data_IF_983611522875
#
_entry.id   IF_983611522875
#
_cell.length_a   1.000
_cell.length_b   1.000
_cell.length_c   1.000
_cell.angle_alpha   90.00
_cell.angle_beta   90.00
_cell.angle_gamma   90.00
#
_symmetry.space_group_name_H-M   'P 1'
#
loop_
_entity.id
_entity.type
_entity.pdbx_description
1 polymer ?
#
# COMPACT_ATOMS: atom_id res chain seq x y z
N UNK A 1 43.98 49.32 -38.53
CA UNK A 1 44.23 48.87 -37.44
C UNK A 1 43.09 48.77 -36.70
N UNK A 2 42.91 47.31 -35.76
CA UNK A 2 41.40 47.15 -35.31
C UNK A 2 41.26 47.30 -33.81
N UNK A 3 40.02 48.03 -33.76
CA UNK A 3 39.56 48.08 -32.34
C UNK A 3 39.56 47.03 -31.47
N UNK A 4 39.63 47.52 -30.33
CA UNK A 4 39.67 45.98 -28.88
C UNK A 4 37.89 46.32 -28.55
N UNK A 5 37.54 45.36 -28.06
CA UNK A 5 36.64 44.85 -27.66
C UNK A 5 37.04 44.08 -26.31
N UNK A 6 36.68 44.34 -24.96
CA UNK A 6 37.26 43.67 -23.81
C UNK A 6 35.71 43.15 -23.69
N UNK A 7 36.06 41.20 -23.61
CA UNK A 7 34.72 40.65 -23.03
C UNK A 7 34.74 40.27 -21.72
N UNK A 8 34.34 40.69 -21.03
CA UNK A 8 34.02 40.72 -19.43
C UNK A 8 33.90 38.78 -19.46
N UNK A 9 34.28 38.10 -18.43
CA UNK A 9 34.15 36.66 -18.66
C UNK A 9 32.93 36.72 -17.69
N UNK A 10 32.24 35.71 -18.46
CA UNK A 10 30.92 34.93 -17.96
C UNK A 10 30.93 33.98 -16.96
N UNK A 11 29.78 34.06 -15.76
CA UNK A 11 29.91 33.54 -14.62
C UNK A 11 29.84 31.61 -14.91
N UNK A 12 30.97 31.32 -14.81
CA UNK A 12 30.68 29.75 -14.37
C UNK A 12 29.51 29.21 -13.82
N UNK A 13 28.52 28.77 -14.70
CA UNK A 13 27.50 28.27 -14.15
C UNK A 13 27.59 27.15 -12.62
N UNK A 14 27.13 27.02 -11.57
CA UNK A 14 27.09 26.00 -10.29
C UNK A 14 27.23 24.82 -11.29
N UNK A 15 28.04 23.85 -10.56
CA UNK A 15 28.08 22.40 -11.10
C UNK A 15 26.33 21.37 -10.94
N UNK A 16 26.04 21.12 -11.84
CA UNK A 16 25.10 20.50 -12.25
C UNK A 16 25.63 19.01 -11.83
N UNK A 17 25.53 18.38 -11.17
CA UNK A 17 25.85 16.83 -10.23
C UNK A 17 24.99 16.10 -11.43
N UNK A 18 25.86 15.69 -12.59
CA UNK A 18 25.18 14.71 -13.49
C UNK A 18 25.52 13.28 -12.93
N UNK A 19 23.90 13.21 -12.55
CA UNK A 19 23.46 12.01 -12.35
C UNK A 19 24.08 10.73 -12.49
N UNK A 20 24.83 9.35 -12.40
CA UNK A 20 25.06 8.72 -12.96
C UNK A 20 23.52 7.75 -13.89
N UNK A 21 23.76 7.17 -15.24
CA UNK A 21 22.55 6.79 -15.72
C UNK A 21 23.21 5.16 -16.01
N UNK A 22 21.84 4.83 -15.87
CA UNK A 22 21.65 2.91 -15.32
C UNK A 22 20.76 2.34 -16.29
N UNK A 23 21.02 1.36 -17.06
CA UNK A 23 19.79 0.68 -18.21
C UNK A 23 19.39 -0.05 -17.05
N UNK A 24 18.72 -1.25 -18.40
CA UNK A 24 17.61 -1.99 -17.18
C UNK A 24 19.02 -3.58 -17.15
N UNK A 25 19.57 -3.52 -18.69
CA UNK A 25 20.48 -4.69 -18.01
C UNK A 25 21.02 -4.58 -16.76
N UNK A 26 21.84 -3.83 -16.48
CA UNK A 26 22.58 -3.24 -15.34
C UNK A 26 21.71 -3.37 -13.72
N UNK A 27 20.37 -3.11 -13.99
CA UNK A 27 19.54 -2.38 -12.86
C UNK A 27 18.75 -3.58 -12.43
N UNK A 28 18.32 -4.82 -13.15
CA UNK A 28 17.52 -6.05 -13.02
C UNK A 28 19.13 -7.20 -12.23
N UNK A 29 20.05 -6.73 -12.69
CA UNK A 29 21.43 -7.61 -11.33
C UNK A 29 21.28 -7.40 -10.05
N UNK A 30 20.59 -6.17 -9.84
CA UNK A 30 20.38 -5.97 -8.06
C UNK A 30 19.40 -6.37 -7.89
N UNK A 31 18.70 -7.59 -8.05
CA UNK A 31 17.37 -8.02 -8.09
C UNK A 31 17.43 -9.05 -6.48
N UNK A 32 18.54 -9.07 -5.82
CA UNK A 32 19.11 -10.30 -4.57
C UNK A 32 18.39 -9.46 -3.39
N UNK A 33 18.41 -10.05 -2.43
CA UNK A 33 18.03 -9.42 -1.00
C UNK A 33 19.16 -8.55 0.17
N UNK A 34 20.56 -8.85 -0.69
CA UNK A 34 21.61 -8.49 -0.15
C UNK A 34 22.19 -7.53 -1.51
N UNK A 35 21.19 -7.25 -2.15
CA UNK A 35 21.95 -6.34 -3.30
C UNK A 35 20.15 -5.66 -4.27
N UNK A 36 19.79 -4.84 -3.92
CA UNK A 36 18.40 -4.35 -4.70
C UNK A 36 18.11 -3.09 -4.73
N UNK A 37 18.15 -3.18 -5.98
CA UNK A 37 17.77 -1.75 -6.47
C UNK A 37 16.46 -1.46 -6.85
N UNK A 38 15.80 -0.31 -7.10
CA UNK A 38 14.45 0.22 -7.31
C UNK A 38 14.41 1.18 -8.33
N UNK A 39 13.62 1.29 -9.28
CA UNK A 39 13.36 2.36 -9.70
C UNK A 39 11.62 3.21 -9.67
N UNK A 40 11.66 4.41 -9.13
CA UNK A 40 11.19 5.16 -9.10
C UNK A 40 10.87 6.17 -9.99
N UNK A 41 9.73 6.67 -10.65
CA UNK A 41 9.55 7.64 -11.77
C UNK A 41 11.22 8.10 -12.26
N UNK A 42 11.61 7.36 -12.63
CA UNK A 42 12.72 7.45 -13.70
C UNK A 42 14.07 7.71 -12.57
N UNK A 43 14.04 7.40 -11.46
CA UNK A 43 15.21 7.42 -10.69
C UNK A 43 15.59 5.99 -10.02
N UNK A 44 16.63 5.81 -10.04
CA UNK A 44 17.51 4.78 -9.58
C UNK A 44 17.75 4.78 -7.88
N UNK A 45 17.30 3.94 -7.15
CA UNK A 45 17.61 4.07 -5.55
C UNK A 45 18.48 2.24 -5.55
N UNK A 46 19.54 2.47 -4.35
CA UNK A 46 19.89 1.46 -3.63
C UNK A 46 19.10 1.15 -2.20
N UNK A 47 18.22 0.48 -2.25
CA UNK A 47 17.61 0.12 -1.06
C UNK A 47 17.86 -0.79 -0.40
N UNK A 48 19.24 -1.32 -0.61
CA UNK A 48 19.88 -2.35 0.35
C UNK A 48 20.14 -2.47 1.77
N UNK A 49 20.35 -1.41 2.19
CA UNK A 49 20.80 -0.90 3.48
C UNK A 49 20.12 0.32 4.62
N UNK A 50 18.71 0.00 3.48
CA UNK A 50 17.45 0.22 3.91
C UNK A 50 16.32 -0.59 4.34
N UNK A 51 16.55 -1.56 3.04
CA UNK A 51 15.18 -2.46 3.80
C UNK A 51 14.96 -3.11 4.66
N UNK A 52 15.00 -3.23 5.90
CA UNK A 52 15.48 -3.76 7.14
C UNK A 52 14.64 -2.69 8.16
N UNK A 53 14.87 -1.25 7.68
CA UNK A 53 14.16 0.12 8.52
C UNK A 53 12.81 0.29 7.67
N UNK A 54 12.63 0.03 6.09
CA UNK A 54 11.14 0.21 5.58
C UNK A 54 9.98 0.01 6.90
N UNK A 55 9.38 0.69 6.65
CA UNK A 55 7.97 0.66 7.67
C UNK A 55 7.16 -0.39 6.95
N UNK A 56 6.74 -0.71 5.63
CA UNK A 56 5.71 -1.94 4.81
C UNK A 56 7.10 -3.04 5.13
N UNK A 57 8.52 -3.26 5.78
CA UNK A 57 8.98 -4.68 5.82
C UNK A 57 9.81 -4.43 4.36
N UNK A 58 11.30 -5.06 4.81
CA UNK A 58 12.26 -5.89 3.59
C UNK A 58 11.47 -6.38 2.52
N UNK A 59 10.17 -7.40 2.85
CA UNK A 59 9.88 -8.15 2.01
C UNK A 59 9.07 -7.34 0.53
N UNK A 60 8.48 -6.31 0.84
CA UNK A 60 7.47 -5.56 -0.24
C UNK A 60 8.87 -4.92 -1.13
N UNK A 61 9.95 -4.61 -0.80
CA UNK A 61 10.94 -3.99 -1.59
C UNK A 61 11.42 -5.14 -2.49
N UNK A 62 11.88 -6.02 -1.58
CA UNK A 62 12.17 -7.83 -2.17
C UNK A 62 11.43 -7.99 -3.23
N UNK A 63 10.22 -8.00 -3.62
CA UNK A 63 9.30 -8.03 -4.64
C UNK A 63 8.88 -7.28 -6.08
N UNK A 64 9.86 -6.00 -5.91
CA UNK A 64 10.30 -5.46 -6.43
C UNK A 64 12.00 -5.08 -7.17
N UNK A 65 12.47 -5.61 -6.29
CA UNK A 65 13.48 -5.62 -6.39
C UNK A 65 14.46 -6.01 -8.37
N UNK A 66 15.17 -4.76 -8.84
CA UNK A 66 15.32 -5.01 -10.15
C UNK A 66 13.68 -4.32 -11.07
N UNK A 67 13.03 -4.16 -10.34
CA UNK A 67 12.00 -3.58 -11.60
C UNK A 67 11.38 -1.84 -10.87
N UNK A 68 10.44 -1.20 -11.86
CA UNK A 68 9.87 -0.51 -11.94
C UNK A 68 9.00 -0.29 -10.87
N UNK A 69 8.71 0.72 -9.92
CA UNK A 69 8.41 0.34 -8.45
C UNK A 69 7.38 1.65 -8.81
N UNK A 70 7.39 2.40 -9.53
CA UNK A 70 6.69 3.67 -9.64
C UNK A 70 5.07 3.59 -9.18
N UNK A 71 4.19 2.88 -9.85
CA UNK A 71 2.88 2.33 -9.95
C UNK A 71 2.00 2.28 -8.16
N UNK A 72 3.41 1.13 -7.68
CA UNK A 72 2.91 0.63 -6.31
C UNK A 72 3.23 1.44 -5.62
N UNK A 73 4.33 2.73 -5.60
CA UNK A 73 5.19 3.39 -5.30
C UNK A 73 3.99 4.58 -4.61
N UNK A 74 3.47 5.28 -5.60
CA UNK A 74 2.25 6.10 -6.04
C UNK A 74 1.30 5.48 -4.87
N UNK A 75 0.82 4.83 -4.99
CA UNK A 75 -0.19 3.63 -4.78
C UNK A 75 -0.37 3.37 -2.88
N UNK A 76 0.57 3.65 -2.12
CA UNK A 76 1.25 3.61 -0.78
C UNK A 76 1.63 4.35 0.26
N UNK A 77 2.29 5.23 -0.98
CA UNK A 77 3.23 6.59 -0.21
C UNK A 77 2.01 7.76 -0.73
N UNK A 78 1.52 8.35 0.52
CA UNK A 78 0.49 9.30 0.38
C UNK A 78 1.15 10.72 0.94
N UNK A 79 1.94 10.49 1.94
CA UNK A 79 2.56 11.58 2.66
C UNK A 79 4.50 11.70 1.57
N UNK A 80 4.59 12.50 0.36
CA UNK A 80 5.29 11.94 -0.04
C UNK A 80 6.72 13.43 0.59
N UNK A 81 6.04 14.46 1.07
CA UNK A 81 7.28 15.49 1.81
C UNK A 81 8.28 14.72 2.52
N UNK A 82 7.39 13.45 3.56
CA UNK A 82 8.04 12.38 4.49
C UNK A 82 9.10 11.60 3.76
N UNK A 83 8.26 11.11 2.59
CA UNK A 83 9.33 9.97 1.92
C UNK A 83 10.54 10.62 1.64
N UNK A 84 10.17 11.76 0.46
CA UNK A 84 11.53 12.15 0.11
C UNK A 84 12.85 12.44 0.87
N UNK A 85 12.14 12.50 2.07
CA UNK A 85 13.87 13.06 3.37
C UNK A 85 14.05 11.81 3.42
N UNK A 86 13.25 10.10 3.33
CA UNK A 86 14.46 8.94 2.95
C UNK A 86 14.86 8.41 1.92
N UNK A 87 14.10 9.10 0.65
CA UNK A 87 14.41 8.50 -0.78
C UNK A 87 16.00 9.08 -1.05
N UNK A 88 15.94 10.65 -0.65
CA UNK A 88 17.18 10.92 -1.20
C UNK A 88 18.86 11.07 -0.94
N UNK A 89 18.71 10.43 0.05
CA UNK A 89 20.16 9.27 0.40
C UNK A 89 20.34 8.15 -0.03
N UNK A 90 19.33 7.91 -0.91
CA UNK A 90 19.25 6.59 -1.56
C UNK A 90 19.30 6.76 -3.35
N UNK A 91 19.56 7.80 -3.90
CA UNK A 91 19.25 7.72 -4.66
C UNK A 91 21.01 7.69 -5.60
N UNK A 92 21.02 6.76 -6.31
CA UNK A 92 22.12 6.65 -7.04
C UNK A 92 22.48 6.83 -8.82
N UNK A 93 21.36 6.92 -8.98
CA UNK A 93 21.41 7.80 -10.53
C UNK A 93 19.77 7.92 -11.53
N UNK A 94 20.03 7.77 -12.51
CA UNK A 94 18.93 7.94 -13.57
C UNK A 94 18.24 7.12 -14.39
N UNK A 95 17.51 6.66 -14.69
CA UNK A 95 17.20 5.39 -15.67
C UNK A 95 17.07 6.26 -17.27
N UNK A 96 18.64 5.09 -18.14
CA UNK A 96 18.94 5.29 -19.38
C UNK A 96 17.74 6.22 -19.79
N UNK A 97 17.71 7.08 -21.34
CA UNK A 97 17.25 8.02 -21.76
C UNK A 97 16.93 7.17 -22.90
N UNK A 98 15.53 6.58 -23.17
CA UNK A 98 14.99 5.71 -24.53
C UNK A 98 14.54 4.49 -23.55
N UNK A 99 15.42 3.79 -22.30
CA UNK A 99 14.47 2.70 -21.62
C UNK A 99 13.39 2.94 -21.39
N UNK A 100 12.07 1.62 -21.72
CA UNK A 100 10.81 1.64 -21.20
C UNK A 100 10.59 1.98 -19.47
N UNK A 101 9.41 2.31 -19.22
CA UNK A 101 9.38 1.52 -17.81
C UNK A 101 9.21 -0.45 -17.85
N UNK A 102 9.56 -1.07 -17.29
CA UNK A 102 9.83 -2.41 -17.28
C UNK A 102 9.21 -2.60 -15.19
N UNK A 103 8.08 -3.56 -15.63
CA UNK A 103 8.09 -3.89 -14.47
C UNK A 103 7.45 -5.53 -14.80
N UNK A 104 7.64 -6.46 -14.18
CA UNK A 104 8.06 -8.23 -14.32
C UNK A 104 6.58 -8.77 -14.50
N UNK A 105 6.11 -8.89 -15.38
CA UNK A 105 4.68 -9.57 -16.00
C UNK A 105 3.89 -8.80 -16.29
N UNK A 106 3.78 -7.55 -16.44
CA UNK A 106 3.04 -6.37 -16.69
C UNK A 106 2.64 -6.36 -17.90
N UNK A 107 1.10 -6.42 -17.85
CA UNK A 107 0.27 -6.53 -18.86
C UNK A 107 -0.22 -5.10 -19.57
N UNK A 108 0.19 -4.77 -20.71
CA UNK A 108 -0.10 -3.61 -21.33
C UNK A 108 -1.75 -3.30 -21.52
N UNK A 109 -2.00 -4.37 -21.52
CA UNK A 109 -3.71 -4.32 -21.91
C UNK A 109 -4.16 -3.77 -20.85
N UNK A 110 -4.25 -4.44 -19.68
CA UNK A 110 -4.74 -4.42 -18.21
C UNK A 110 -4.56 -3.51 -17.57
N UNK A 111 -2.96 -3.04 -17.98
CA UNK A 111 -2.70 -1.25 -17.50
C UNK A 111 -3.85 -0.03 -18.05
N UNK A 112 -4.03 -0.39 -19.42
CA UNK A 112 -4.54 0.50 -19.75
C UNK A 112 -6.42 0.48 -19.47
N UNK A 113 -6.84 -0.45 -18.88
CA UNK A 113 -8.43 -0.72 -18.51
C UNK A 113 -8.38 -0.37 -16.94
N UNK A 114 -7.14 -0.86 -16.41
CA UNK A 114 -7.27 -0.17 -14.87
C UNK A 114 -7.15 1.33 -15.21
N UNK A 115 -6.35 2.21 -16.13
CA UNK A 115 -6.38 3.52 -16.14
C UNK A 115 -7.99 3.93 -16.85
N UNK A 116 -8.33 3.71 -17.27
CA UNK A 116 -9.56 4.06 -17.64
C UNK A 116 -10.52 3.77 -16.79
N UNK A 117 -10.74 2.72 -16.26
CA UNK A 117 -11.31 2.33 -14.74
C UNK A 117 -11.26 3.77 -14.03
N UNK A 118 -10.27 3.84 -13.66
CA UNK A 118 -10.02 4.71 -12.86
C UNK A 118 -10.20 6.20 -13.05
N UNK A 119 -10.06 6.87 -14.41
CA UNK A 119 -10.63 7.81 -15.00
C UNK A 119 -12.30 7.72 -15.04
N UNK A 120 -12.75 6.56 -15.08
CA UNK A 120 -14.36 6.66 -15.20
C UNK A 120 -14.57 6.97 -13.71
N UNK A 121 -14.23 6.06 -12.46
CA UNK A 121 -14.00 6.54 -11.28
C UNK A 121 -14.27 7.74 -10.95
N UNK A 122 -12.63 8.61 -11.11
CA UNK A 122 -12.67 9.97 -10.97
C UNK A 122 -13.50 10.68 -11.39
N UNK A 123 -14.18 10.41 -12.83
CA UNK A 123 -14.78 11.68 -13.50
C UNK A 123 -16.49 11.17 -12.57
N UNK A 124 -16.93 10.12 -12.11
CA UNK A 124 -18.13 9.72 -11.13
C UNK A 124 -17.57 10.32 -9.75
N UNK A 125 -17.03 10.98 -9.47
CA UNK A 125 -16.78 11.31 -8.14
C UNK A 125 -16.72 10.35 -6.84
N UNK A 126 -16.52 9.47 -7.53
CA UNK A 126 -16.44 7.77 -6.26
C UNK A 126 -15.49 7.99 -5.55
N UNK A 127 -14.01 8.19 -5.59
CA UNK A 127 -13.12 8.58 -4.30
C UNK A 127 -13.39 9.42 -3.02
N UNK A 128 -14.86 10.71 -3.30
CA UNK A 128 -14.89 11.07 -2.10
C UNK A 128 -16.39 10.19 -1.03
N UNK A 129 -15.76 9.85 -0.01
CA UNK A 129 -16.18 9.30 1.00
C UNK A 129 -17.65 10.02 1.69
N UNK A 130 -18.12 9.02 1.80
CA UNK A 130 -19.57 9.61 2.42
C UNK A 130 -19.83 9.54 3.85
N UNK A 131 -19.50 10.69 4.60
CA UNK A 131 -18.92 10.07 6.01
C UNK A 131 -20.62 9.92 6.46
N UNK A 132 -21.44 10.41 6.07
CA UNK A 132 -23.25 10.22 6.62
C UNK A 132 -23.16 8.52 6.90
N UNK A 133 -22.80 7.90 5.56
CA UNK A 133 -23.07 6.31 5.44
C UNK A 133 -22.37 5.84 6.38
N UNK A 134 -20.80 6.07 6.44
CA UNK A 134 -19.94 5.28 7.20
C UNK A 134 -20.30 5.89 8.85
N UNK A 135 -21.00 6.77 8.90
CA UNK A 135 -21.15 7.14 10.88
C UNK A 135 -22.43 6.33 10.81
N UNK A 136 -23.23 6.30 9.92
CA UNK A 136 -24.30 5.00 9.99
C UNK A 136 -24.11 3.73 10.56
N UNK A 137 -23.39 3.70 9.70
CA UNK A 137 -23.07 1.86 9.91
C UNK A 137 -21.93 2.04 11.10
N UNK A 138 -21.29 2.95 11.67
CA UNK A 138 -20.83 2.73 13.02
C UNK A 138 -21.73 2.95 13.68
N UNK A 139 -22.71 3.65 13.64
CA UNK A 139 -23.78 3.59 14.94
C UNK A 139 -24.92 2.41 14.57
N UNK A 140 -24.92 1.82 13.88
CA UNK A 140 -25.74 0.40 13.73
C UNK A 140 -24.83 -0.75 14.58
N UNK A 141 -23.17 -0.67 14.31
CA UNK A 141 -22.48 -1.59 14.95
C UNK A 141 -22.42 -1.82 16.49
N UNK A 142 -22.70 -0.17 16.64
CA UNK A 142 -22.43 0.27 17.95
C UNK A 142 -23.73 -0.26 18.54
N UNK A 143 -24.84 -0.29 18.32
CA UNK A 143 -26.50 -0.38 18.68
C UNK A 143 -26.49 -2.08 18.70
N UNK A 144 -26.24 -2.67 17.76
CA UNK A 144 -26.14 -4.35 17.31
C UNK A 144 -24.78 -4.87 18.73
N UNK A 145 -24.04 -4.60 19.48
CA UNK A 145 -23.26 -4.53 20.59
C UNK A 145 -24.04 -4.38 21.80
N UNK A 146 -24.62 -3.06 21.63
CA UNK A 146 -25.35 -2.95 22.88
C UNK A 146 -26.80 -3.24 23.31
N UNK A 147 -27.47 -4.09 22.03
CA UNK A 147 -28.23 -5.04 22.18
C UNK A 147 -27.99 -6.56 22.85
N UNK A 148 -27.28 -6.75 21.89
CA UNK A 148 -26.32 -8.32 22.38
C UNK A 148 -26.38 -7.89 23.69
N UNK A 149 -25.44 -6.82 24.27
CA UNK A 149 -25.24 -6.97 25.99
C UNK A 149 -26.93 -6.58 26.93
N UNK A 150 -27.17 -6.38 26.45
CA UNK A 150 -29.02 -5.70 26.93
C UNK A 150 -29.96 -7.12 26.78
N UNK A 151 -29.54 -7.72 25.87
CA UNK A 151 -30.34 -9.53 25.85
C UNK A 151 -29.48 -10.23 27.02
N UNK A 152 -28.44 -10.35 27.12
CA UNK A 152 -28.21 -10.45 27.89
C UNK A 152 -27.99 -10.91 29.23
N UNK A 153 -28.54 -9.04 29.44
CA UNK A 153 -28.74 -8.64 31.11
C UNK A 153 -30.26 -9.12 31.39
N UNK A 154 -31.07 -8.71 30.55
CA UNK A 154 -32.47 -9.07 30.26
C UNK A 154 -33.02 -10.14 30.84
N UNK A 155 -32.03 -11.27 29.84
CA UNK A 155 -32.70 -12.66 29.68
C UNK A 155 -31.96 -13.41 30.68
N UNK A 156 -31.01 -13.30 30.46
CA UNK A 156 -29.97 -14.42 31.24
C UNK A 156 -29.23 -15.22 30.10
N UNK A 157 -28.63 -16.15 30.12
CA UNK A 157 -27.35 -17.23 29.46
C UNK A 157 -28.24 -18.61 29.07
N UNK A 158 -29.55 -18.09 28.61
CA UNK A 158 -30.52 -19.70 28.25
C UNK A 158 -29.92 -20.12 26.35
N UNK A 159 -29.86 -21.02 25.94
CA UNK A 159 -29.01 -21.30 24.46
C UNK A 159 -29.59 -20.70 23.41
N UNK A 160 -31.16 -20.20 23.53
CA UNK A 160 -32.02 -19.55 22.55
C UNK A 160 -31.30 -17.90 22.60
N UNK A 161 -31.24 -17.34 23.98
CA UNK A 161 -31.11 -15.97 24.14
C UNK A 161 -29.42 -15.76 23.70
N UNK A 162 -28.48 -16.91 23.86
CA UNK A 162 -26.70 -16.73 23.40
C UNK A 162 -27.12 -17.02 22.23
N UNK A 163 -28.09 -17.99 21.06
CA UNK A 163 -27.95 -18.42 19.61
C UNK A 163 -28.27 -16.95 19.36
N UNK A 164 -29.20 -16.09 19.52
CA UNK A 164 -29.76 -14.60 19.25
C UNK A 164 -28.42 -13.68 19.38
N UNK A 165 -27.97 -13.61 20.66
CA UNK A 165 -26.78 -12.68 20.86
C UNK A 165 -25.77 -12.99 19.72
N UNK A 166 -25.33 -14.36 19.64
CA UNK A 166 -24.11 -14.90 18.57
C UNK A 166 -24.36 -14.59 17.21
N UNK A 167 -25.59 -14.19 16.68
CA UNK A 167 -26.31 -13.89 15.35
C UNK A 167 -25.81 -12.68 15.31
N UNK A 168 -26.32 -12.03 16.55
CA UNK A 168 -26.06 -10.28 16.25
C UNK A 168 -24.63 -9.96 16.36
N UNK A 169 -24.09 -10.51 16.77
CA UNK A 169 -22.47 -10.05 17.05
C UNK A 169 -21.90 -10.35 15.55
N UNK A 170 -22.33 -11.73 15.48
CA UNK A 170 -21.88 -12.05 13.80
C UNK A 170 -21.71 -11.25 12.87
N UNK A 171 -23.38 -10.48 12.59
CA UNK A 171 -23.12 -9.09 12.13
C UNK A 171 -22.54 -8.09 11.99
N UNK A 172 -22.01 -7.55 13.82
CA UNK A 172 -21.67 -6.55 14.04
C UNK A 172 -20.22 -6.76 13.48
N UNK A 173 -19.57 -8.00 14.09
CA UNK A 173 -18.31 -8.08 13.82
C UNK A 173 -17.79 -8.18 12.48
N UNK A 174 -18.26 -8.76 11.38
CA UNK A 174 -18.72 -8.78 9.94
C UNK A 174 -18.43 -7.08 9.61
N UNK A 175 -19.46 -6.46 9.65
CA UNK A 175 -19.54 -5.20 9.31
C UNK A 175 -18.37 -4.07 10.08
N UNK A 176 -17.95 -4.81 10.95
CA UNK A 176 -16.59 -3.82 12.42
C UNK A 176 -15.48 -4.22 11.28
N UNK A 177 -15.29 -5.71 10.18
CA UNK A 177 -13.69 -5.72 9.92
C UNK A 177 -13.97 -4.95 8.64
N UNK A 178 -15.17 -4.67 8.04
CA UNK A 178 -15.16 -3.85 6.97
C UNK A 178 -14.67 -2.37 6.60
N UNK A 179 -15.79 -2.02 8.09
CA UNK A 179 -15.22 -0.89 8.23
C UNK A 179 -13.59 -0.67 8.84
N UNK A 180 -13.35 -1.18 9.52
CA UNK A 180 -12.22 -1.48 10.00
C UNK A 180 -11.11 -0.88 9.29
N UNK A 181 -11.34 -2.06 7.83
CA UNK A 181 -10.30 -1.98 6.51
C UNK A 181 -10.09 -0.46 5.83
N UNK A 182 -11.26 -0.15 5.57
CA UNK A 182 -11.62 1.29 5.27
C UNK A 182 -10.70 2.08 6.24
N UNK A 183 -11.28 2.17 7.28
CA UNK A 183 -10.41 3.01 8.29
C UNK A 183 -8.80 2.76 7.90
N UNK A 184 -8.33 1.62 7.44
CA UNK A 184 -6.91 1.25 7.61
C UNK A 184 -6.78 1.42 6.59
N UNK A 185 -6.96 1.37 5.07
CA UNK A 185 -6.79 2.10 3.96
C UNK A 185 -6.58 3.29 3.96
N UNK A 186 -7.02 4.52 4.65
CA UNK A 186 -7.37 6.03 5.09
C UNK A 186 -8.43 6.73 4.12
N UNK A 187 -9.50 5.67 3.79
CA UNK A 187 -10.28 5.93 2.88
C UNK A 187 -11.79 7.06 3.36
N UNK A 188 -12.10 7.01 4.45
CA UNK A 188 -12.69 7.56 5.44
C UNK A 188 -12.96 9.28 5.42
N UNK A 189 -11.50 9.40 5.89
CA UNK A 189 -11.60 10.96 6.48
C UNK A 189 -10.29 11.12 5.27
N UNK A 190 -10.41 12.81 5.10
CA UNK A 190 -9.55 13.61 4.64
C UNK A 190 -7.99 14.15 5.20
N UNK A 191 -8.21 13.53 6.39
CA UNK A 191 -6.94 13.76 7.71
C UNK A 191 -6.61 12.34 8.01
N UNK A 192 -5.45 11.83 7.46
CA UNK A 192 -5.27 10.55 7.96
C UNK A 192 -5.25 10.21 9.55
N UNK A 193 -4.61 11.59 10.63
CA UNK A 193 -5.19 11.20 11.90
C UNK A 193 -6.81 10.55 12.52
N UNK A 194 -7.65 11.03 11.91
CA UNK A 194 -9.09 10.56 11.85
C UNK A 194 -9.38 9.09 11.46
N UNK A 195 -8.76 8.38 10.33
CA UNK A 195 -8.89 7.20 9.99
C UNK A 195 -7.83 6.50 10.78
N UNK A 196 -6.83 6.86 11.49
CA UNK A 196 -5.96 6.23 12.40
C UNK A 196 -6.98 5.75 13.65
N UNK A 197 -7.26 6.79 14.28
CA UNK A 197 -8.28 6.82 15.37
C UNK A 197 -9.35 6.07 15.31
N UNK A 198 -9.91 6.10 14.13
CA UNK A 198 -11.23 5.26 13.75
C UNK A 198 -10.51 3.71 13.57
N UNK A 199 -10.18 3.59 13.28
CA UNK A 199 -9.09 1.92 12.62
C UNK A 199 -8.75 1.71 14.18
N UNK A 200 -8.00 2.42 14.74
CA UNK A 200 -7.72 2.23 16.28
C UNK A 200 -8.42 1.51 17.28
N UNK A 201 -9.67 2.44 17.42
CA UNK A 201 -11.03 1.91 18.22
C UNK A 201 -11.50 0.80 17.53
N UNK A 202 -11.80 0.84 16.34
CA UNK A 202 -12.42 -0.93 15.60
C UNK A 202 -11.66 -2.20 16.58
N UNK A 203 -10.42 -1.90 16.19
CA UNK A 203 -9.40 -3.03 15.94
C UNK A 203 -9.17 -3.02 17.68
N UNK A 204 -9.29 -2.68 18.78
CA UNK A 204 -8.73 -2.47 19.92
C UNK A 204 -10.22 -2.79 20.74
N UNK A 205 -11.15 -1.98 20.75
CA UNK A 205 -12.35 -2.09 21.13
C UNK A 205 -13.42 -2.96 20.73
N UNK A 206 -13.28 -2.86 19.61
CA UNK A 206 -14.56 -3.90 18.80
C UNK A 206 -14.12 -5.33 18.86
N UNK A 207 -12.97 -5.39 18.10
CA UNK A 207 -12.21 -6.62 17.77
C UNK A 207 -11.35 -7.48 18.99
N UNK A 208 -10.72 -6.29 19.82
CA UNK A 208 -9.84 -7.15 20.58
C UNK A 208 -8.49 -7.11 19.60
N UNK A 209 -8.22 -7.51 18.72
CA UNK A 209 -6.98 -7.09 17.69
C UNK A 209 -5.96 -5.87 17.61
N UNK A 210 -4.82 -6.00 17.44
CA UNK A 210 -3.82 -5.02 16.90
C UNK A 210 -4.06 -4.48 15.83
N UNK A 211 -4.37 -3.28 15.60
CA UNK A 211 -4.35 -2.47 14.36
C UNK A 211 -2.54 -2.65 13.93
N UNK A 212 -1.89 -2.60 14.40
CA UNK A 212 -0.47 -2.36 13.86
C UNK A 212 -0.32 -4.10 13.51
N UNK A 213 -0.56 -5.10 13.98
CA UNK A 213 0.03 -6.12 13.43
C UNK A 213 -1.50 -6.30 12.21
N UNK A 214 -2.44 -6.01 12.10
CA UNK A 214 -3.10 -5.96 10.72
C UNK A 214 -2.59 -5.23 9.62
N UNK A 215 -1.88 -4.01 9.66
CA UNK A 215 -1.93 -3.11 9.19
C UNK A 215 -0.29 -3.78 8.22
N UNK A 216 0.76 -4.16 9.34
CA UNK A 216 2.06 -5.27 8.79
C UNK A 216 1.63 -6.05 7.87
N UNK A 217 0.32 -7.24 8.28
CA UNK A 217 0.05 -7.99 7.61
C UNK A 217 -0.44 -7.84 6.08
N UNK A 218 -1.92 -6.91 6.04
CA UNK A 218 -2.43 -6.14 5.03
C UNK A 218 -1.79 -5.16 4.35
N UNK A 219 -0.90 -4.52 4.51
CA UNK A 219 0.21 -3.74 3.70
C UNK A 219 0.71 -4.89 2.65
N UNK A 220 1.28 -5.99 3.31
CA UNK A 220 2.31 -7.13 2.42
C UNK A 220 1.39 -7.75 1.90
N UNK A 221 -0.01 -8.12 1.99
CA UNK A 221 -1.18 -8.80 1.09
C UNK A 221 -1.39 -7.76 -0.11
N UNK A 222 -1.51 -6.41 -0.13
CA UNK A 222 -1.93 -5.31 -1.14
C UNK A 222 -0.49 -5.17 -2.00
N UNK A 223 0.44 -5.48 -1.87
CA UNK A 223 1.66 -5.03 -2.51
C UNK A 223 1.65 -6.54 -3.43
N UNK A 224 1.24 -7.43 -3.59
CA UNK A 224 1.18 -9.06 -3.99
C UNK A 224 -0.19 -9.64 -3.95
N UNK A 225 -0.88 -9.20 -4.08
CA UNK A 225 -2.51 -9.52 -3.69
C UNK A 225 -2.54 -11.27 -4.35
N UNK A 226 -3.18 -12.09 -4.32
CA UNK A 226 -3.52 -13.46 -4.56
C UNK A 226 -1.96 -13.83 -5.59
N UNK A 227 -1.01 -13.16 -5.13
CA UNK A 227 0.25 -13.99 -6.13
C UNK A 227 1.18 -14.81 -4.96
N UNK A 228 0.90 -16.13 -5.43
CA UNK A 228 1.58 -17.01 -4.82
C UNK A 228 3.12 -17.16 -4.87
N UNK A 229 3.88 -17.36 -4.12
CA UNK A 229 4.22 -17.37 -2.66
C UNK A 229 4.42 -15.92 -1.89
N UNK A 230 4.30 -15.23 -2.86
CA UNK A 230 4.71 -13.68 -2.21
C UNK A 230 3.31 -13.06 -1.38
N UNK A 231 2.03 -13.22 -1.67
CA UNK A 231 1.37 -13.01 -0.98
C UNK A 231 0.64 -13.62 0.73
N UNK A 232 1.30 -13.02 1.82
CA UNK A 232 0.94 -13.76 3.00
C UNK A 232 -0.41 -14.42 3.41
N UNK A 233 -1.32 -14.11 2.48
CA UNK A 233 -2.72 -14.48 2.81
C UNK A 233 -2.93 -15.95 1.93
N UNK A 234 -2.08 -15.95 0.87
CA UNK A 234 -1.70 -17.47 0.30
C UNK A 234 -1.28 -18.76 1.23
N UNK A 235 -0.66 -18.54 2.07
CA UNK A 235 0.26 -19.39 2.39
C UNK A 235 -0.05 -20.57 2.86
N UNK A 236 -1.10 -20.70 2.86
CA UNK A 236 -2.24 -22.46 2.69
C UNK A 236 -1.44 -23.63 3.15
N UNK A 237 -0.60 -24.14 2.53
CA UNK A 237 0.12 -25.23 2.47
C UNK A 237 0.54 -25.89 3.74
N UNK A 238 0.29 -25.59 4.99
CA UNK A 238 0.32 -26.55 6.37
C UNK A 238 -0.75 -27.31 6.56
N UNK A 239 -1.94 -26.54 5.86
CA UNK A 239 -3.65 -26.47 6.43
C UNK A 239 -4.70 -27.03 5.39
N UNK A 240 -3.99 -26.98 3.94
CA UNK A 240 -4.73 -27.79 3.14
C UNK A 240 -3.82 -28.20 2.22
N UNK A 241 -3.80 -29.48 1.48
CA UNK A 241 -3.02 -29.95 0.68
C UNK A 241 -3.94 -29.46 -0.66
N UNK A 242 -3.14 -27.98 -1.50
CA UNK A 242 -3.19 -27.36 -2.46
C UNK A 242 -2.39 -28.61 -3.12
N UNK A 243 -3.28 -29.30 -4.26
CA UNK A 243 -2.73 -30.31 -5.19
C UNK A 243 -1.13 -29.38 -6.31
N UNK A 244 -0.91 -30.67 -6.94
CA UNK A 244 0.42 -30.06 -7.80
C UNK A 244 -0.02 -29.19 -8.81
N UNK A 245 -1.14 -28.99 -9.03
CA UNK A 245 -1.51 -28.25 -9.84
C UNK A 245 -2.46 -26.73 -9.00
N UNK A 246 -1.61 -25.42 -9.11
CA UNK A 246 -2.02 -24.63 -8.68
C UNK A 246 -2.61 -23.69 -9.83
N UNK A 247 -3.66 -23.10 -9.80
CA UNK A 247 -4.17 -22.21 -11.05
C UNK A 247 -2.76 -20.97 -10.93
N UNK A 248 -2.26 -21.15 -11.95
CA UNK A 248 -1.48 -19.85 -12.47
C UNK A 248 -2.57 -18.17 -12.55
N UNK A 249 -1.68 -17.68 -11.25
CA UNK A 249 -2.53 -16.10 -11.14
C UNK A 249 -1.98 -15.78 -12.64
N UNK A 250 -2.92 -15.17 -13.75
CA UNK A 250 -2.30 -14.72 -15.12
C UNK A 250 -1.92 -13.23 -14.39
#
# INVERSE_FOLDING_TARGET
GQGASEASPHPRSAGESHLNTYTWQEIQRHNQQADQWLVINRKVYDVTGWADRHPGGRRVLTHYAGEDATDVFRAVHLELDVVQLYLKPLLIGELAPGEPSQERHKNSQLVKDFQELRKTVEAMNMFDANLGFFFLHLAQILILEVLAWLTLYQFGSSWHVTIFIAFLLTISQAQSGFLQHDAGHLSIFKKSKWNHLLHKFLMCHLKGLSGTWWNYGHFQHHVKTNIYPKDPDSKLGPYFLVGDLQPKCS
#
